data_IF_200068133119
#
_entry.id   IF_200068133119
#
_cell.length_a   1.000
_cell.length_b   1.000
_cell.length_c   1.000
_cell.angle_alpha   90.00
_cell.angle_beta   90.00
_cell.angle_gamma   90.00
#
_symmetry.space_group_name_H-M   'P 1'
#
loop_
_entity.id
_entity.type
_entity.pdbx_description
1 polymer ?
#
# COMPACT_ATOMS: atom_id res chain seq x y z
N UNK A 1 2.79 12.65 17.91
CA UNK A 1 3.95 14.09 17.41
C UNK A 1 3.09 14.95 18.06
N UNK A 2 3.74 15.56 19.20
CA UNK A 2 2.76 16.63 19.88
C UNK A 2 1.41 16.61 19.39
N UNK A 3 0.54 17.86 19.21
CA UNK A 3 -0.42 18.06 18.86
C UNK A 3 -0.95 17.10 17.50
N UNK A 4 0.01 16.10 17.12
CA UNK A 4 -0.59 15.46 15.44
C UNK A 4 -0.42 13.80 16.26
N UNK A 5 -1.82 13.11 15.75
CA UNK A 5 -1.78 11.75 16.49
C UNK A 5 -2.33 11.07 14.94
N UNK A 6 -1.31 10.36 14.51
CA UNK A 6 -1.93 9.35 13.48
C UNK A 6 -2.22 7.30 14.11
N UNK A 7 -3.67 7.72 14.00
CA UNK A 7 -4.00 6.36 13.63
C UNK A 7 -3.93 4.97 13.29
N UNK A 8 -3.38 3.92 12.67
CA UNK A 8 -3.16 3.41 11.46
C UNK A 8 -3.58 2.15 11.53
N UNK A 9 -4.31 1.44 10.60
CA UNK A 9 -4.44 -0.07 10.71
C UNK A 9 -4.15 -0.83 9.05
N UNK A 10 -3.32 -0.03 8.55
CA UNK A 10 -2.46 0.05 7.06
C UNK A 10 -2.51 -1.79 7.15
N UNK A 11 -3.13 -2.07 6.15
CA UNK A 11 -2.81 -3.71 5.69
C UNK A 11 -1.45 -3.79 4.69
N UNK A 12 -1.03 -2.57 4.22
CA UNK A 12 0.27 -2.75 3.09
C UNK A 12 1.56 -2.42 3.13
N UNK A 13 2.52 -3.43 3.57
CA UNK A 13 3.70 -3.15 3.38
C UNK A 13 5.03 -2.50 2.44
N UNK A 14 4.97 -1.24 3.13
CA UNK A 14 5.92 -0.79 2.06
C UNK A 14 7.41 -0.96 1.50
N UNK A 15 7.91 -1.51 2.57
CA UNK A 15 9.14 -1.94 2.94
C UNK A 15 9.86 -2.40 3.92
N UNK A 16 10.33 -3.71 3.83
CA UNK A 16 11.14 -4.31 5.20
C UNK A 16 12.25 -4.25 4.87
N UNK A 17 13.41 -4.01 5.46
CA UNK A 17 15.05 -4.55 5.27
C UNK A 17 15.34 -5.15 6.51
N UNK A 18 15.35 -6.11 6.53
CA UNK A 18 16.13 -7.38 7.66
C UNK A 18 17.57 -6.69 7.89
N UNK A 19 18.03 -7.24 8.79
CA UNK A 19 19.89 -7.00 8.89
C UNK A 19 20.64 -7.23 7.85
N UNK A 20 20.30 -8.95 7.64
CA UNK A 20 21.04 -9.43 6.77
C UNK A 20 21.17 -8.84 5.15
N UNK A 21 20.36 -7.54 4.81
CA UNK A 21 20.14 -6.53 3.62
C UNK A 21 19.05 -7.20 2.84
N UNK A 22 18.06 -7.73 3.08
CA UNK A 22 17.40 -8.59 2.62
C UNK A 22 16.19 -7.26 2.43
N UNK A 23 15.58 -6.58 1.17
CA UNK A 23 14.59 -5.85 1.22
C UNK A 23 13.00 -6.51 0.59
N UNK A 24 12.38 -6.35 1.21
CA UNK A 24 10.89 -6.85 0.80
C UNK A 24 9.87 -5.47 0.73
N UNK A 25 8.77 -5.52 0.03
CA UNK A 25 7.93 -4.69 -0.72
C UNK A 25 6.87 -5.97 -1.17
N UNK A 26 5.89 -5.70 -0.83
CA UNK A 26 4.37 -6.68 -0.69
C UNK A 26 3.01 -5.80 -1.33
N UNK A 27 2.70 -5.41 -2.72
CA UNK A 27 1.98 -4.43 -2.51
C UNK A 27 0.87 -5.45 -2.85
N UNK A 28 -0.24 -4.71 -2.37
CA UNK A 28 -1.93 -5.05 -2.79
C UNK A 28 -2.78 -4.25 -3.40
N UNK A 29 -3.32 -5.43 -4.74
CA UNK A 29 -4.54 -4.65 -5.55
C UNK A 29 -5.70 -5.89 -5.89
N UNK A 30 -6.62 -5.14 -5.18
CA UNK A 30 -7.85 -6.18 -5.61
C UNK A 30 -8.55 -6.43 -3.65
N UNK A 31 -9.37 -6.64 -3.54
CA UNK A 31 -9.73 -7.16 -2.01
C UNK A 31 -11.11 -7.65 -2.45
N UNK A 32 -11.68 -8.53 -1.32
CA UNK A 32 -12.63 -9.11 -1.25
C UNK A 32 -13.09 -9.57 0.48
N UNK A 33 -14.32 -9.40 0.37
CA UNK A 33 -14.80 -9.09 1.89
C UNK A 33 -15.00 -10.87 1.63
N UNK A 34 -14.90 -11.72 3.35
CA UNK A 34 -14.87 -12.76 3.73
C UNK A 34 -16.30 -12.96 3.96
N UNK A 35 -16.77 -14.07 2.92
CA UNK A 35 -18.34 -14.77 3.34
C UNK A 35 -18.73 -15.63 4.42
N UNK A 36 -19.58 -15.60 5.37
CA UNK A 36 -20.17 -16.63 6.04
C UNK A 36 -20.22 -17.93 5.94
N UNK A 37 -20.86 -18.02 4.58
CA UNK A 37 -21.12 -19.32 4.25
C UNK A 37 -19.64 -20.32 3.18
N UNK A 38 -18.76 -21.27 3.59
CA UNK A 38 -18.00 -21.44 3.24
C UNK A 38 -17.67 -21.42 1.13
N UNK A 39 -18.39 -22.03 1.25
CA UNK A 39 -18.75 -22.13 -0.77
C UNK A 39 -18.27 -20.56 -1.19
N UNK A 40 -19.27 -19.90 -0.87
CA UNK A 40 -19.52 -18.34 -0.97
C UNK A 40 -17.83 -17.08 -0.60
N UNK A 41 -17.44 -18.07 0.43
CA UNK A 41 -16.03 -17.44 0.54
C UNK A 41 -15.04 -17.49 -0.71
N UNK A 42 -14.91 -19.35 -0.77
CA UNK A 42 -14.39 -20.07 -1.50
C UNK A 42 -14.06 -19.04 -3.00
N UNK A 43 -15.67 -18.71 -3.41
CA UNK A 43 -16.33 -18.47 -4.87
C UNK A 43 -15.70 -16.86 -5.08
N UNK A 44 -15.63 -15.94 -3.57
CA UNK A 44 -15.00 -14.63 -3.79
C UNK A 44 -13.32 -14.64 -3.98
N UNK A 45 -12.99 -15.71 -3.22
CA UNK A 45 -11.44 -15.67 -3.27
C UNK A 45 -11.07 -16.47 -4.92
N UNK A 46 -11.46 -17.32 -5.25
CA UNK A 46 -11.74 -17.24 -6.75
C UNK A 46 -11.88 -16.65 -7.83
N UNK A 47 -12.87 -15.30 -7.63
CA UNK A 47 -13.16 -14.53 -8.31
C UNK A 47 -11.75 -13.33 -8.46
N UNK A 48 -11.13 -13.27 -7.23
CA UNK A 48 -9.89 -12.15 -6.67
C UNK A 48 -8.69 -13.00 -7.59
N UNK A 49 -8.75 -14.04 -7.26
CA UNK A 49 -7.63 -14.73 -8.07
C UNK A 49 -7.96 -15.05 -9.67
N UNK A 50 -9.03 -14.28 -10.40
CA UNK A 50 -9.01 -14.76 -11.67
C UNK A 50 -9.50 -13.03 -12.11
N UNK A 51 -9.50 -11.76 -11.43
CA UNK A 51 -10.35 -10.77 -12.00
C UNK A 51 -8.59 -10.11 -12.98
N UNK A 52 -9.30 -10.06 -13.94
CA UNK A 52 -8.18 -9.12 -14.95
C UNK A 52 -7.69 -8.41 -14.30
N UNK A 53 -8.57 -7.50 -13.90
CA UNK A 53 -8.46 -5.92 -13.24
C UNK A 53 -7.57 -5.78 -12.42
N UNK A 54 -7.79 -6.71 -11.56
CA UNK A 54 -6.83 -6.63 -10.18
C UNK A 54 -5.47 -7.35 -10.69
N UNK A 55 -5.56 -8.24 -11.53
CA UNK A 55 -3.88 -8.53 -11.94
C UNK A 55 -3.65 -7.75 -12.68
N UNK A 56 -4.16 -7.21 -13.67
CA UNK A 56 -3.13 -6.37 -14.50
C UNK A 56 -2.66 -5.29 -13.10
N UNK A 57 -3.84 -4.45 -12.32
CA UNK A 57 -3.25 -3.34 -11.42
C UNK A 57 -2.14 -4.22 -10.82
N UNK A 58 -1.89 -5.47 -10.05
CA UNK A 58 -0.94 -5.40 -9.20
C UNK A 58 0.16 -5.72 -10.10
N UNK A 59 0.36 -6.21 -11.16
CA UNK A 59 1.49 -5.95 -12.40
C UNK A 59 1.92 -5.08 -12.55
N UNK A 60 1.51 -4.19 -12.63
CA UNK A 60 2.13 -2.88 -12.55
C UNK A 60 2.86 -1.94 -11.85
N UNK A 61 2.15 -2.30 -11.02
CA UNK A 61 2.99 -2.47 -9.49
C UNK A 61 4.21 -2.90 -8.92
N UNK A 62 3.87 -4.42 -9.57
CA UNK A 62 4.89 -5.09 -9.49
C UNK A 62 6.05 -4.85 -10.27
N UNK A 63 6.03 -4.35 -11.55
CA UNK A 63 7.08 -3.98 -12.53
C UNK A 63 7.61 -2.63 -11.76
N UNK A 64 6.54 -1.52 -11.15
CA UNK A 64 7.10 -0.49 -10.65
C UNK A 64 8.23 -0.76 -9.26
N UNK A 65 8.05 -1.58 -8.42
CA UNK A 65 8.83 -2.05 -7.59
C UNK A 65 9.84 -2.95 -8.08
N UNK A 66 9.96 -3.44 -9.02
CA UNK A 66 10.92 -4.37 -9.38
C UNK A 66 11.69 -3.04 -10.14
N UNK A 67 11.30 -2.41 -10.73
CA UNK A 67 12.28 -1.09 -10.88
C UNK A 67 13.23 -0.22 -10.14
N UNK A 68 12.02 -0.07 -8.78
CA UNK A 68 12.48 0.90 -7.94
C UNK A 68 13.56 0.31 -7.15
N UNK A 69 13.35 -0.85 -6.50
CA UNK A 69 14.13 -2.36 -5.88
C UNK A 69 15.69 -1.66 -6.89
N UNK A 70 15.80 -2.20 -8.19
CA UNK A 70 16.59 -2.40 -9.32
C UNK A 70 17.45 -1.47 -9.37
N UNK A 71 17.63 -0.82 -8.73
CA UNK A 71 18.04 0.86 -8.31
C UNK A 71 18.85 1.22 -7.66
N UNK A 72 18.88 -0.20 -6.19
CA UNK A 72 19.91 0.08 -5.10
C UNK A 72 19.86 -1.39 -4.50
N UNK A 73 19.16 -2.39 -4.98
CA UNK A 73 19.75 -3.88 -4.73
C UNK A 73 20.93 -4.28 -5.66
N UNK A 74 21.21 -5.19 -5.69
CA UNK A 74 22.67 -6.06 -6.59
C UNK A 74 21.67 -6.57 -7.41
N UNK A 75 22.97 -6.15 -8.25
CA UNK A 75 22.02 -7.05 -10.31
C UNK A 75 21.82 -8.11 -9.76
N UNK A 76 20.72 -8.80 -10.97
CA UNK A 76 20.55 -10.12 -10.75
C UNK A 76 19.62 -10.15 -9.22
N UNK A 77 19.64 -9.48 -8.22
CA UNK A 77 19.15 -10.33 -7.03
C UNK A 77 17.73 -9.75 -6.80
N UNK A 78 16.92 -9.04 -7.56
CA UNK A 78 15.51 -8.85 -7.66
C UNK A 78 15.40 -9.99 -8.11
N UNK A 79 13.76 -10.26 -7.14
CA UNK A 79 13.22 -11.16 -7.74
C UNK A 79 11.63 -10.98 -7.04
N UNK A 80 10.68 -11.73 -7.51
CA UNK A 80 8.91 -12.02 -7.31
C UNK A 80 8.82 -13.29 -6.82
N UNK A 81 9.00 -13.87 -5.67
CA UNK A 81 9.01 -15.24 -5.41
C UNK A 81 7.25 -15.15 -5.40
N UNK A 82 6.70 -14.72 -5.24
CA UNK A 82 5.44 -15.02 -5.07
C UNK A 82 4.44 -13.86 -5.61
N UNK A 83 3.64 -14.20 -6.52
CA UNK A 83 3.01 -12.91 -7.83
C UNK A 83 1.37 -13.52 -7.52
N UNK A 84 0.79 -12.77 -7.79
CA UNK A 84 -0.84 -12.93 -7.47
C UNK A 84 -1.73 -14.08 -6.59
N UNK A 85 -0.94 -13.99 -5.30
CA UNK A 85 -1.41 -14.53 -4.67
C UNK A 85 -2.47 -13.93 -3.84
N UNK A 86 -3.42 -14.78 -3.46
CA UNK A 86 -4.52 -14.66 -2.64
C UNK A 86 -4.45 -14.90 -1.64
N UNK A 87 -4.20 -13.73 -0.54
CA UNK A 87 -4.09 -14.04 0.92
C UNK A 87 -5.25 -13.82 1.86
N UNK A 88 -5.41 -14.78 2.99
CA UNK A 88 -6.87 -14.57 3.82
C UNK A 88 -6.65 -14.26 4.59
N UNK A 89 -7.24 -12.98 5.07
CA UNK A 89 -7.30 -12.42 6.56
C UNK A 89 -8.47 -12.50 7.38
N UNK A 90 -8.47 -12.12 8.34
CA UNK A 90 -9.58 -12.38 9.48
C UNK A 90 -11.29 -11.69 8.76
N UNK A 91 -11.35 -10.72 7.97
CA UNK A 91 -12.18 -10.04 7.28
C UNK A 91 -12.28 -9.71 5.80
N UNK A 92 -11.18 -9.84 5.09
CA UNK A 92 -11.17 -9.44 3.71
C UNK A 92 -10.14 -10.83 3.31
N UNK A 93 -10.52 -11.37 1.92
CA UNK A 93 -9.48 -11.67 0.57
C UNK A 93 -8.38 -10.61 0.33
N UNK A 94 -7.31 -10.69 -0.28
CA UNK A 94 -6.17 -9.66 -0.79
C UNK A 94 -5.31 -10.18 -1.80
N UNK A 95 -5.00 -9.73 -2.92
CA UNK A 95 -4.16 -9.97 -4.02
C UNK A 95 -2.79 -9.56 -4.05
N UNK A 96 -1.89 -10.29 -3.12
CA UNK A 96 -0.43 -9.96 -2.67
C UNK A 96 0.58 -10.28 -3.89
N UNK A 97 1.18 -10.11 -3.66
CA UNK A 97 2.53 -9.80 -4.59
C UNK A 97 3.85 -9.19 -3.61
N UNK A 98 4.60 -10.10 -3.65
CA UNK A 98 5.92 -9.87 -3.27
C UNK A 98 7.50 -9.89 -4.02
N UNK A 99 7.50 -8.48 -3.81
CA UNK A 99 9.06 -8.16 -4.56
C UNK A 99 10.10 -8.14 -3.23
N UNK A 100 11.49 -8.74 -3.45
CA UNK A 100 12.65 -8.92 -2.83
C UNK A 100 13.58 -8.90 -3.63
N UNK A 101 15.14 -8.24 -3.29
CA UNK A 101 16.02 -7.84 -2.92
C UNK A 101 17.32 -8.04 -1.96
N UNK A 102 18.43 -8.06 -2.50
CA UNK A 102 19.51 -7.49 -1.63
C UNK A 102 19.63 -6.41 -1.99
N UNK A 103 19.83 -5.54 -0.72
CA UNK A 103 20.34 -4.22 -0.96
C UNK A 103 21.85 -3.65 -0.97
N UNK A 104 22.17 -3.49 -1.78
CA UNK A 104 23.93 -3.19 -2.24
C UNK A 104 24.50 -3.00 -0.83
N UNK A 105 25.81 -3.27 -0.55
CA UNK A 105 26.50 -3.31 0.66
C UNK A 105 27.29 -1.90 0.69
N UNK A 106 27.19 -0.97 -0.49
CA UNK A 106 27.20 0.28 -0.78
C UNK A 106 26.61 1.62 -0.02
N UNK A 107 25.27 0.89 -0.05
CA UNK A 107 23.79 1.53 0.34
C UNK A 107 23.35 1.40 2.12
N UNK A 108 22.81 2.34 1.87
CA UNK A 108 22.03 2.02 3.70
C UNK A 108 20.41 1.59 3.50
N UNK A 109 20.17 1.58 4.26
CA UNK A 109 18.28 1.24 4.30
C UNK A 109 17.65 2.54 4.38
N UNK A 110 18.52 3.90 4.55
CA UNK A 110 17.58 4.85 4.30
C UNK A 110 17.95 5.11 2.90
N UNK A 111 18.93 5.38 1.83
CA UNK A 111 19.02 5.22 0.21
C UNK A 111 17.93 4.46 -0.33
N UNK A 112 18.07 3.45 0.65
CA UNK A 112 16.73 2.66 -0.06
C UNK A 112 15.23 2.80 -0.30
N UNK A 113 15.17 2.91 1.04
CA UNK A 113 13.54 4.20 1.53
C UNK A 113 13.59 4.79 0.75
N UNK A 114 14.26 6.25 0.47
CA UNK A 114 14.55 7.34 -0.42
C UNK A 114 14.24 7.13 -1.90
N UNK A 115 14.72 5.88 -2.36
CA UNK A 115 14.85 5.32 -3.68
C UNK A 115 13.45 5.30 -3.99
N UNK A 116 12.90 3.98 -3.33
CA UNK A 116 11.58 3.91 -3.68
C UNK A 116 10.44 3.92 -3.32
N UNK A 117 10.42 5.37 -1.99
CA UNK A 117 9.21 5.78 -1.61
C UNK A 117 8.85 7.41 -2.86
N UNK A 118 7.77 8.00 -2.76
CA UNK A 118 6.76 6.98 -2.59
C UNK A 118 6.25 5.72 -2.78
N UNK A 119 5.19 4.83 -2.00
CA UNK A 119 4.66 3.95 -2.52
C UNK A 119 3.83 3.77 -3.76
N UNK A 120 4.57 3.03 -4.26
CA UNK A 120 3.53 2.57 -5.81
C UNK A 120 2.47 2.41 -5.79
N UNK A 121 1.85 2.08 -4.94
CA UNK A 121 0.26 1.38 -4.84
C UNK A 121 -0.53 3.17 -4.78
N UNK A 122 0.10 3.67 -4.39
CA UNK A 122 -0.53 5.09 -3.98
C UNK A 122 0.21 6.66 -5.21
N UNK A 123 0.99 5.80 -6.22
CA UNK A 123 1.12 7.38 -6.92
C UNK A 123 0.37 6.42 -7.82
N UNK A 124 1.16 5.28 -8.79
CA UNK A 124 1.00 4.87 -10.09
C UNK A 124 2.05 4.56 -10.89
N UNK A 125 2.34 4.50 -12.71
CA UNK A 125 3.44 3.75 -13.15
C UNK A 125 2.79 4.60 -14.88
N UNK A 126 4.01 5.51 -15.19
CA UNK A 126 5.38 5.98 -14.72
C UNK A 126 5.16 6.66 -13.20
N UNK A 127 5.40 6.41 -12.13
CA UNK A 127 5.52 7.37 -10.86
C UNK A 127 5.79 8.74 -10.51
N UNK A 128 6.90 9.01 -11.72
CA UNK A 128 6.99 10.74 -11.98
C UNK A 128 6.13 11.33 -12.67
N UNK A 129 5.35 10.68 -13.55
CA UNK A 129 4.02 11.56 -14.00
C UNK A 129 2.54 11.50 -13.57
N UNK A 130 2.57 10.22 -12.86
CA UNK A 130 1.39 10.05 -11.79
C UNK A 130 1.74 11.03 -10.67
N UNK A 131 2.73 11.08 -10.16
CA UNK A 131 2.41 12.19 -9.47
C UNK A 131 2.15 13.61 -9.69
N UNK A 132 2.71 14.13 -11.10
CA UNK A 132 2.65 15.38 -11.38
C UNK A 132 1.32 15.42 -11.82
N UNK A 133 0.38 14.64 -12.39
CA UNK A 133 -1.11 14.74 -12.30
C UNK A 133 -1.38 15.01 -11.26
N UNK A 134 -1.45 14.12 -10.36
CA UNK A 134 -1.75 14.33 -9.14
C UNK A 134 -1.82 15.44 -8.25
N UNK A 135 -0.59 15.97 -8.17
CA UNK A 135 -0.57 17.58 -7.67
C UNK A 135 -1.23 18.29 -8.63
N UNK A 136 -1.34 17.96 -9.86
CA UNK A 136 -2.43 19.28 -10.34
C UNK A 136 -3.99 18.89 -10.31
N UNK A 137 -3.79 17.71 -9.54
CA UNK A 137 -5.67 17.08 -10.00
C UNK A 137 -6.11 17.28 -8.16
N UNK A 138 -5.10 17.99 -7.38
CA UNK A 138 -5.45 17.68 -6.04
C UNK A 138 -5.43 18.67 -5.29
N UNK A 139 -6.54 18.72 -4.11
CA UNK A 139 -6.63 19.78 -3.65
C UNK A 139 -5.26 20.99 -3.28
N UNK A 140 -4.49 20.02 -2.72
CA UNK A 140 -3.06 20.32 -2.00
C UNK A 140 -2.35 19.14 -1.32
N UNK A 141 -1.32 19.44 -0.44
CA UNK A 141 -0.53 18.59 -0.34
C UNK A 141 -0.98 17.09 0.29
N UNK A 142 -0.85 15.88 0.64
CA UNK A 142 -1.71 14.56 1.35
C UNK A 142 -0.91 14.69 2.56
N UNK A 143 0.08 15.22 3.16
CA UNK A 143 0.21 15.19 4.38
C UNK A 143 0.99 13.61 4.83
N UNK A 144 0.22 13.22 5.69
CA UNK A 144 0.54 11.74 6.35
C UNK A 144 -0.31 11.07 5.49
N UNK A 145 -0.80 11.04 4.84
CA UNK A 145 -2.01 10.23 3.82
C UNK A 145 -0.67 9.59 2.40
N UNK A 146 -0.92 8.46 2.13
CA UNK A 146 -0.01 7.82 1.21
C UNK A 146 1.35 8.25 1.41
N UNK A 147 1.96 8.51 2.96
CA UNK A 147 3.15 8.32 3.30
C UNK A 147 3.39 6.87 3.59
N UNK A 148 4.35 7.00 4.50
CA UNK A 148 4.95 5.62 5.15
C UNK A 148 5.01 5.79 6.97
N UNK A 149 4.72 4.90 7.54
CA UNK A 149 4.77 4.61 8.67
C UNK A 149 6.13 3.51 9.36
N UNK A 150 6.03 3.56 10.65
CA UNK A 150 7.03 2.18 10.93
C UNK A 150 8.72 2.29 11.88
N UNK A 151 9.43 1.99 11.41
CA UNK A 151 10.44 1.89 12.37
C UNK A 151 11.93 2.17 11.44
N UNK A 152 12.96 2.32 11.60
CA UNK A 152 14.38 1.92 11.41
C UNK A 152 15.04 2.00 12.68
N UNK A 153 15.87 0.51 13.08
CA UNK A 153 16.47 -0.15 14.02
C UNK A 153 18.04 0.56 14.20
N UNK A 154 18.69 0.50 14.59
CA UNK A 154 19.98 1.08 14.97
C UNK A 154 20.87 -0.21 14.68
N UNK A 155 20.09 -1.69 14.02
CA UNK A 155 20.94 -2.90 13.87
C UNK A 155 20.51 -2.70 12.27
N UNK A 156 20.08 -1.53 11.74
CA UNK A 156 20.04 -1.66 9.82
C UNK A 156 18.85 -2.41 9.39
N UNK A 157 17.45 -2.93 10.44
CA UNK A 157 16.36 -2.70 10.10
C UNK A 157 15.13 -1.81 10.02
N UNK A 158 14.49 -2.25 9.22
CA UNK A 158 13.66 -1.05 8.45
C UNK A 158 12.43 -2.24 8.35
N UNK A 159 11.16 -1.49 9.19
CA UNK A 159 9.94 -2.09 8.69
C UNK A 159 8.45 -1.11 8.28
N UNK A 160 8.41 -0.59 7.12
CA UNK A 160 7.44 0.46 7.07
C UNK A 160 5.85 0.14 6.13
N UNK A 161 5.09 0.57 6.94
CA UNK A 161 3.70 0.33 6.22
C UNK A 161 3.30 1.66 5.32
N UNK A 162 2.71 1.53 4.12
CA UNK A 162 1.91 2.43 3.68
C UNK A 162 0.92 3.19 4.61
N UNK A 163 1.33 4.43 4.65
CA UNK A 163 -0.14 5.30 5.30
C UNK A 163 -1.66 4.98 5.01
N UNK A 164 -2.53 4.13 4.69
CA UNK A 164 -3.83 4.13 4.22
C UNK A 164 -4.37 3.71 5.50
N UNK A 165 -5.77 3.23 5.41
CA UNK A 165 -6.85 2.99 6.56
C UNK A 165 -6.48 3.88 8.04
N UNK A 166 -5.68 5.09 7.77
CA UNK A 166 -5.54 5.78 9.06
C UNK A 166 -6.62 7.37 8.82
N UNK A 167 -6.65 7.20 10.41
CA UNK A 167 -7.22 8.70 10.63
C UNK A 167 -5.65 9.47 11.24
N UNK A 168 -5.79 11.04 10.71
CA UNK A 168 -4.65 11.80 11.44
C UNK A 168 -5.56 13.02 11.48
N UNK A 169 -5.26 13.08 13.68
CA UNK A 169 -5.61 14.10 14.14
C UNK A 169 -4.81 15.02 14.30
N UNK A 170 -5.35 16.64 14.30
CA UNK A 170 -4.56 17.49 14.72
C UNK A 170 -5.28 18.22 15.75
N UNK A 171 -4.94 19.66 16.47
CA UNK A 171 -6.16 20.32 17.35
C UNK A 171 -6.90 20.27 17.09
N UNK A 172 -7.60 20.32 15.43
CA UNK A 172 -8.67 21.18 14.98
C UNK A 172 -9.27 19.95 13.95
N UNK A 173 -8.91 19.60 13.84
CA UNK A 173 -9.43 18.63 12.82
C UNK A 173 -9.31 16.99 12.73
N UNK A 174 -10.23 16.51 12.50
CA UNK A 174 -9.69 14.90 12.02
C UNK A 174 -9.66 14.10 10.86
N UNK A 175 -8.88 13.99 10.04
CA UNK A 175 -8.90 13.72 8.57
C UNK A 175 -8.81 11.99 7.82
N UNK A 176 -9.77 11.70 6.86
CA UNK A 176 -9.05 10.28 6.53
C UNK A 176 -8.94 10.66 4.66
N UNK A 177 -7.42 10.07 4.86
CA UNK A 177 -7.09 9.79 2.96
C UNK A 177 -7.78 9.10 2.32
N UNK A 178 -8.21 8.44 1.31
CA UNK A 178 -8.96 7.78 0.75
C UNK A 178 -8.79 7.63 -0.82
N UNK A 179 -8.24 6.70 -1.76
CA UNK A 179 -8.32 7.17 -3.09
C UNK A 179 -8.92 5.47 -4.01
N UNK A 180 -8.37 5.25 -5.26
CA UNK A 180 -8.80 4.38 -5.62
C UNK A 180 -7.76 4.36 -7.25
N UNK A 181 -7.20 3.30 -7.75
CA UNK A 181 -6.42 3.20 -8.85
C UNK A 181 -7.34 3.80 -9.73
N UNK A 182 -6.93 4.67 -10.79
CA UNK A 182 -7.29 4.40 -11.95
C UNK A 182 -6.74 4.09 -13.34
N UNK A 183 -7.12 3.41 -13.87
CA UNK A 183 -6.90 2.52 -15.18
C UNK A 183 -7.75 2.71 -16.13
N UNK A 184 -7.38 2.39 -17.48
CA UNK A 184 -8.16 2.45 -18.75
C UNK A 184 -9.25 1.38 -18.78
N UNK A 185 -9.46 0.65 -17.76
CA UNK A 185 -10.60 0.10 -17.28
C UNK A 185 -11.48 0.45 -16.00
N UNK A 186 -11.11 1.87 -15.62
CA UNK A 186 -11.84 2.14 -14.44
C UNK A 186 -13.17 2.44 -14.35
N UNK A 187 -14.27 2.19 -14.05
CA UNK A 187 -15.52 2.82 -14.14
C UNK A 187 -15.62 3.94 -13.21
N UNK A 188 -15.78 5.35 -13.27
CA UNK A 188 -15.54 6.36 -12.49
C UNK A 188 -16.46 6.58 -11.39
N UNK A 189 -18.08 6.08 -11.51
CA UNK A 189 -18.42 5.53 -9.91
C UNK A 189 -18.24 4.63 -9.40
N UNK A 190 -17.42 3.38 -9.76
CA UNK A 190 -17.05 2.47 -9.14
C UNK A 190 -16.12 2.81 -8.12
N UNK A 191 -15.25 3.27 -8.96
CA UNK A 191 -14.03 3.97 -8.57
C UNK A 191 -14.41 4.95 -7.05
N UNK A 192 -15.10 6.03 -7.45
CA UNK A 192 -15.94 6.91 -5.96
C UNK A 192 -16.79 5.95 -4.98
N UNK A 193 -16.98 5.10 -5.62
CA UNK A 193 -17.98 4.55 -4.32
C UNK A 193 -16.83 3.15 -3.78
N UNK A 194 -16.16 2.69 -4.10
CA UNK A 194 -14.94 2.36 -3.71
C UNK A 194 -14.13 3.66 -2.37
N UNK A 195 -14.05 4.62 -2.65
CA UNK A 195 -13.29 5.35 -2.06
C UNK A 195 -14.12 5.49 -0.64
N UNK A 196 -15.66 5.57 -0.62
CA UNK A 196 -16.14 5.17 0.82
C UNK A 196 -15.95 4.01 1.60
N UNK A 197 -16.46 2.87 0.83
CA UNK A 197 -16.17 1.54 1.34
C UNK A 197 -14.88 1.91 1.89
N UNK A 198 -13.69 2.26 1.43
CA UNK A 198 -12.39 2.16 1.99
C UNK A 198 -12.25 3.28 2.98
N UNK A 199 -13.31 4.41 3.21
CA UNK A 199 -13.35 5.19 4.23
C UNK A 199 -13.50 4.69 5.48
N UNK A 200 -15.01 3.75 4.99
CA UNK A 200 -16.42 3.62 6.47
C UNK A 200 -15.80 2.73 7.44
N UNK A 201 -14.72 1.65 7.91
CA UNK A 201 -14.30 1.13 8.58
C UNK A 201 -13.66 2.30 9.79
N UNK A 202 -12.52 3.37 8.85
CA UNK A 202 -11.67 4.08 9.94
C UNK A 202 -13.08 4.77 10.68
N UNK A 203 -13.88 5.73 9.38
CA UNK A 203 -14.85 6.76 10.01
C UNK A 203 -15.72 5.70 11.41
N UNK A 204 -16.26 4.75 10.74
CA UNK A 204 -16.82 3.92 12.42
C UNK A 204 -16.17 3.80 13.15
N UNK A 205 -15.04 3.11 13.22
CA UNK A 205 -13.96 3.31 14.46
C UNK A 205 -14.35 4.70 15.23
N UNK A 206 -13.94 6.07 14.43
CA UNK A 206 -13.73 7.04 14.85
C UNK A 206 -15.53 7.48 15.86
N UNK A 207 -16.42 7.63 15.22
CA UNK A 207 -17.50 7.69 15.66
C UNK A 207 -17.91 6.72 16.67
N UNK A 208 -17.33 5.06 16.69
CA UNK A 208 -17.22 4.68 18.28
C UNK A 208 -16.80 4.91 19.50
N UNK A 209 -15.25 5.65 19.60
CA UNK A 209 -14.67 6.31 20.47
C UNK A 209 -15.00 7.03 21.15
N UNK A 210 -16.43 7.90 21.03
CA UNK A 210 -17.20 8.83 21.37
C UNK A 210 -16.39 10.24 21.62
N UNK A 211 -16.95 11.19 21.98
CA UNK A 211 -16.27 12.20 22.68
C UNK A 211 -15.49 11.77 23.70
N UNK A 212 -14.56 12.41 24.47
CA UNK A 212 -13.66 11.93 25.62
C UNK A 212 -14.56 12.84 26.62
#
# INVERSE_FOLDING_TARGET
FGQLAVLSSSPERFLRIDRAGTVESKPIKGTRRRATRPCDDDAARDELANSEKDVAENLMIVDLLRNDLGRVCEVGSVAVPQLFAVETYATVHQLVSTVRGRLRSDLTPVDCVRAAFPGGSMTGAPKRRSMELLDRLEAGPRGVYAGALGFFGLGGCVDLSIVIRAAVLTETQLSVGVGGAVVALSDPQAELDETFVKAEPVLAAMAKAGPA
#
